data_IF_614025148197
#
_entry.id   IF_614025148197
#
_cell.length_a   1.000
_cell.length_b   1.000
_cell.length_c   1.000
_cell.angle_alpha   90.00
_cell.angle_beta   90.00
_cell.angle_gamma   90.00
#
_symmetry.space_group_name_H-M   'P 1'
#
loop_
_entity.id
_entity.type
_entity.pdbx_description
1 polymer ?
#
# COMPACT_ATOMS: atom_id res chain seq x y z
N UNK A 1 -16.60 6.48 28.87
CA UNK A 1 -15.80 4.94 28.53
C UNK A 1 -14.51 5.31 29.08
N UNK A 2 -13.36 4.43 29.10
CA UNK A 2 -12.43 4.64 29.39
C UNK A 2 -11.34 4.54 27.81
N UNK A 3 -10.81 5.50 27.64
CA UNK A 3 -9.89 5.50 26.85
C UNK A 3 -9.43 4.34 25.98
N UNK A 4 -9.17 3.46 25.30
CA UNK A 4 -8.53 2.19 25.42
C UNK A 4 -7.18 2.43 25.09
N UNK A 5 -6.06 2.25 25.82
CA UNK A 5 -4.91 2.76 25.59
C UNK A 5 -3.94 1.62 24.31
N UNK A 6 -3.38 2.64 23.58
CA UNK A 6 -2.76 1.96 22.33
C UNK A 6 -1.28 1.48 22.67
N UNK A 7 -0.79 0.36 22.97
CA UNK A 7 0.05 0.01 23.72
C UNK A 7 1.51 0.20 22.38
N UNK A 8 2.96 0.89 22.51
CA UNK A 8 3.81 0.93 21.83
C UNK A 8 4.31 0.06 21.86
N UNK A 9 5.04 -1.03 21.12
CA UNK A 9 6.02 -2.26 21.32
C UNK A 9 7.40 -1.63 20.44
N UNK A 10 8.30 -1.65 21.30
CA UNK A 10 9.52 -1.50 20.41
C UNK A 10 10.08 -3.14 19.54
N UNK A 11 9.91 -3.13 18.23
CA UNK A 11 10.21 -4.03 17.55
C UNK A 11 11.46 -4.95 17.56
N UNK A 12 12.72 -3.88 18.02
CA UNK A 12 14.55 -4.72 18.58
C UNK A 12 14.10 -5.50 20.31
N UNK A 13 12.90 -5.41 20.92
CA UNK A 13 12.84 -5.67 22.48
C UNK A 13 12.11 -7.15 21.74
N UNK A 14 13.08 -8.17 23.24
CA UNK A 14 12.99 -9.45 22.91
C UNK A 14 11.45 -9.92 23.01
N UNK A 15 10.65 -9.57 23.52
CA UNK A 15 9.17 -10.04 23.52
C UNK A 15 8.23 -9.41 23.12
N UNK A 16 8.51 -8.48 22.17
CA UNK A 16 7.39 -7.69 21.48
C UNK A 16 6.61 -8.45 20.49
N UNK A 17 7.76 -9.38 19.69
CA UNK A 17 6.84 -10.41 18.84
C UNK A 17 5.94 -11.16 19.91
N UNK A 18 6.43 -11.54 20.70
CA UNK A 18 5.46 -12.56 21.69
C UNK A 18 4.21 -12.36 22.13
N UNK A 19 4.33 -10.23 22.76
CA UNK A 19 3.05 -9.77 22.89
C UNK A 19 2.44 -9.74 21.69
N UNK A 20 2.63 -9.00 20.81
CA UNK A 20 2.25 -9.19 19.38
C UNK A 20 1.34 -10.00 19.25
N UNK A 21 1.90 -11.06 19.31
CA UNK A 21 1.11 -12.38 18.60
C UNK A 21 -0.26 -13.39 19.67
N UNK A 22 0.64 -13.05 20.62
CA UNK A 22 -0.75 -13.17 21.62
C UNK A 22 -1.68 -12.25 21.68
N UNK A 23 -1.74 -10.98 21.67
CA UNK A 23 -3.11 -10.34 21.34
C UNK A 23 -3.68 -10.44 19.76
N UNK A 24 -2.82 -10.96 18.62
CA UNK A 24 -3.47 -11.89 17.39
C UNK A 24 -4.20 -12.72 17.72
N UNK A 25 -3.69 -13.97 18.25
CA UNK A 25 -4.45 -14.51 18.93
C UNK A 25 -5.82 -14.46 19.68
N UNK A 26 -5.74 -13.64 20.50
CA UNK A 26 -6.80 -13.37 21.30
C UNK A 26 -8.11 -12.37 20.30
N UNK A 27 -7.75 -12.54 19.38
CA UNK A 27 -8.68 -11.48 18.50
C UNK A 27 -8.61 -9.99 18.28
N UNK A 28 -7.50 -9.69 19.33
CA UNK A 28 -7.33 -8.24 18.90
C UNK A 28 -6.78 -7.71 17.77
N UNK A 29 -6.30 -6.31 17.57
CA UNK A 29 -5.77 -5.46 16.22
C UNK A 29 -4.41 -5.36 16.61
N UNK A 30 -3.43 -5.58 15.99
CA UNK A 30 -1.88 -4.80 15.97
C UNK A 30 -1.23 -4.47 14.79
N UNK A 31 -0.87 -3.06 14.43
CA UNK A 31 -0.44 -2.42 13.78
C UNK A 31 1.37 -3.36 13.16
N UNK A 32 1.41 -4.14 12.44
CA UNK A 32 2.82 -4.60 12.45
C UNK A 32 3.54 -3.67 11.13
N UNK A 33 5.24 -3.38 11.46
CA UNK A 33 5.99 -2.97 10.40
C UNK A 33 5.91 -3.89 9.78
N UNK A 34 6.25 -3.36 7.88
CA UNK A 34 6.98 -4.53 6.96
C UNK A 34 7.44 -3.68 5.90
N UNK A 35 8.22 -4.01 5.20
CA UNK A 35 9.02 -3.38 4.06
C UNK A 35 8.08 -2.46 3.07
N UNK A 36 6.73 -2.90 3.26
CA UNK A 36 6.03 -1.69 1.84
C UNK A 36 5.80 -0.91 2.67
N UNK A 37 4.73 -0.99 3.53
CA UNK A 37 3.80 -0.28 4.65
C UNK A 37 3.26 -0.89 5.46
N UNK A 38 3.27 -0.04 6.83
CA UNK A 38 2.32 -1.18 7.90
C UNK A 38 1.30 -0.91 7.76
N UNK A 39 0.73 -2.58 8.55
CA UNK A 39 -0.66 -3.20 8.18
C UNK A 39 -1.39 -2.98 9.12
N UNK A 40 -2.28 -3.39 9.22
CA UNK A 40 -3.21 -3.71 10.51
C UNK A 40 -3.87 -5.09 10.18
N UNK A 41 -2.55 -5.49 11.17
CA UNK A 41 -3.37 -6.88 11.42
C UNK A 41 -3.90 -7.33 12.41
N UNK A 42 -4.84 -8.93 12.16
CA UNK A 42 -5.90 -9.45 12.85
C UNK A 42 -5.23 -10.83 12.73
N UNK A 43 -5.94 -11.55 13.35
CA UNK A 43 -6.02 -13.37 13.26
C UNK A 43 -7.15 -13.50 11.77
N UNK A 44 -6.70 -13.65 10.81
CA UNK A 44 -7.15 -14.16 9.03
C UNK A 44 -7.97 -15.31 9.13
N UNK A 45 -8.13 -15.86 9.95
CA UNK A 45 -8.94 -17.12 10.11
C UNK A 45 -10.20 -16.85 11.21
N UNK A 46 -10.56 -15.62 11.89
CA UNK A 46 -11.45 -15.54 13.01
C UNK A 46 -12.04 -14.16 12.26
N UNK A 47 -13.31 -14.41 11.68
CA UNK A 47 -13.87 -13.58 11.23
C UNK A 47 -14.31 -12.19 12.05
N UNK A 48 -14.54 -12.02 13.44
CA UNK A 48 -14.55 -11.17 14.31
C UNK A 48 -13.82 -10.46 14.24
N UNK A 49 -12.85 -11.06 14.55
CA UNK A 49 -11.49 -9.81 14.39
C UNK A 49 -10.93 -9.36 12.89
N UNK A 50 -11.71 -10.07 12.05
CA UNK A 50 -11.19 -9.35 10.87
C UNK A 50 -12.26 -8.24 10.36
N UNK A 51 -13.30 -8.25 11.01
CA UNK A 51 -14.50 -7.36 11.28
C UNK A 51 -14.44 -6.00 11.61
N UNK A 52 -13.20 -6.28 13.30
CA UNK A 52 -12.60 -5.21 14.01
C UNK A 52 -11.50 -4.02 13.23
N UNK A 53 -10.82 -4.81 11.85
CA UNK A 53 -10.08 -4.12 11.25
C UNK A 53 -11.05 -2.77 10.00
N UNK A 54 -11.94 -3.70 9.63
CA UNK A 54 -13.01 -3.22 8.69
C UNK A 54 -13.71 -1.74 9.45
N UNK A 55 -13.76 -1.89 11.10
CA UNK A 55 -14.37 -0.82 11.77
C UNK A 55 -13.28 0.03 12.02
N UNK A 56 -11.88 -0.29 12.18
CA UNK A 56 -10.63 0.66 12.61
C UNK A 56 -11.00 1.58 11.48
N UNK A 57 -10.65 1.34 10.24
CA UNK A 57 -10.18 1.74 8.75
C UNK A 57 -11.66 2.48 8.61
N UNK A 58 -12.89 2.66 8.83
CA UNK A 58 -14.01 2.75 7.98
C UNK A 58 -13.99 2.35 6.80
N UNK A 59 -13.63 0.85 6.65
CA UNK A 59 -13.16 0.57 5.22
C UNK A 59 -14.67 -0.14 4.99
N UNK A 60 -14.95 -0.49 3.26
CA UNK A 60 -15.99 -1.05 2.74
C UNK A 60 -15.89 -2.66 3.00
N UNK A 61 -16.75 -3.38 3.57
CA UNK A 61 -16.65 -5.07 3.66
C UNK A 61 -16.36 -6.03 2.38
N UNK A 62 -16.65 -5.52 1.21
CA UNK A 62 -16.47 -6.12 0.29
C UNK A 62 -15.09 -5.93 -0.86
N UNK A 63 -14.62 -5.15 -0.13
CA UNK A 63 -12.79 -5.14 -0.29
C UNK A 63 -11.49 -6.14 0.30
N UNK A 64 -11.15 -6.83 -0.05
CA UNK A 64 -10.62 -8.07 0.44
C UNK A 64 -9.29 -7.50 1.15
N UNK A 65 -8.58 -8.68 1.57
CA UNK A 65 -7.69 -8.36 2.62
C UNK A 65 -7.01 -9.64 2.08
N UNK A 66 -5.07 -9.02 2.26
CA UNK A 66 -4.22 -9.63 2.00
C UNK A 66 -3.65 -11.04 3.70
N UNK A 67 -3.58 -12.09 3.16
CA UNK A 67 -3.06 -12.96 4.05
C UNK A 67 -2.00 -12.77 4.34
N UNK A 68 -1.02 -12.41 5.45
CA UNK A 68 0.12 -12.41 5.93
C UNK A 68 0.95 -13.63 6.51
N UNK A 69 1.86 -14.54 5.72
CA UNK A 69 2.43 -15.87 5.96
C UNK A 69 3.96 -15.55 7.04
N UNK A 70 4.44 -16.23 7.16
CA UNK A 70 5.53 -16.52 7.87
C UNK A 70 6.68 -16.88 6.67
N UNK A 71 5.96 -18.04 6.07
CA UNK A 71 7.00 -18.73 5.14
C UNK A 71 6.56 -19.18 3.79
N UNK A 72 6.78 -19.53 2.83
CA UNK A 72 6.32 -19.75 1.46
C UNK A 72 5.89 -21.36 1.68
N UNK A 73 5.88 -21.88 2.31
CA UNK A 73 5.62 -22.85 2.66
C UNK A 73 3.72 -22.81 3.13
N UNK A 74 3.91 -22.02 4.01
CA UNK A 74 1.98 -22.05 4.31
C UNK A 74 1.23 -21.83 3.48
N UNK A 75 1.53 -21.74 2.06
CA UNK A 75 0.80 -21.22 0.77
C UNK A 75 -0.49 -22.23 0.84
N UNK A 76 -0.04 -23.57 0.92
CA UNK A 76 -0.57 -24.99 0.86
C UNK A 76 -1.80 -24.99 1.83
N UNK A 77 -1.75 -23.99 2.79
CA UNK A 77 -2.87 -24.17 3.95
C UNK A 77 -3.88 -23.84 3.64
N UNK A 78 -3.78 -22.40 3.08
CA UNK A 78 -4.91 -21.35 3.05
C UNK A 78 -5.42 -21.37 1.17
N UNK A 79 -4.76 -22.13 0.19
CA UNK A 79 -4.69 -21.70 -1.13
C UNK A 79 -4.81 -23.65 -1.65
N UNK A 80 -5.38 -23.69 -2.90
CA UNK A 80 -5.58 -24.76 -3.30
C UNK A 80 -5.18 -24.75 -4.93
N UNK A 81 -5.04 -25.74 -6.18
CA UNK A 81 -4.80 -25.66 -7.23
C UNK A 81 -3.69 -24.77 -7.38
N UNK A 82 -2.91 -24.67 -6.45
CA UNK A 82 -1.77 -23.66 -6.81
C UNK A 82 -0.41 -23.69 -7.99
N UNK A 83 -0.47 -22.91 -8.91
CA UNK A 83 0.19 -23.23 -10.42
C UNK A 83 1.66 -23.45 -9.87
N UNK A 84 2.37 -23.79 -10.80
CA UNK A 84 3.70 -23.78 -10.62
C UNK A 84 4.09 -22.69 -10.41
N UNK A 85 3.82 -21.66 -11.71
CA UNK A 85 3.96 -20.13 -11.52
C UNK A 85 3.96 -19.48 -9.92
N UNK A 86 3.40 -19.98 -9.08
CA UNK A 86 3.02 -19.50 -8.06
C UNK A 86 4.51 -19.65 -7.16
N UNK A 87 4.71 -21.15 -6.82
CA UNK A 87 6.11 -21.23 -6.28
C UNK A 87 7.45 -20.71 -6.96
N UNK A 88 7.65 -20.66 -8.50
CA UNK A 88 8.71 -19.77 -9.09
C UNK A 88 8.38 -17.79 -8.72
N UNK A 89 7.33 -17.66 -8.60
CA UNK A 89 7.30 -16.34 -8.11
C UNK A 89 7.67 -16.24 -6.43
N UNK A 90 7.66 -16.91 -5.64
CA UNK A 90 7.66 -16.78 -3.84
C UNK A 90 9.07 -17.42 -3.83
N UNK A 91 9.40 -18.33 -4.74
CA UNK A 91 11.33 -18.58 -4.61
C UNK A 91 11.78 -17.06 -5.06
N UNK A 92 11.56 -16.46 -5.99
CA UNK A 92 12.11 -15.20 -6.86
C UNK A 92 11.62 -14.28 -5.66
N UNK A 93 10.76 -13.97 -4.79
CA UNK A 93 10.40 -12.71 -4.32
C UNK A 93 9.96 -12.87 -3.18
N UNK A 94 10.63 -13.83 -2.57
CA UNK A 94 9.31 -14.01 -1.24
C UNK A 94 10.25 -14.83 0.14
N UNK A 95 11.13 -13.71 1.10
CA UNK A 95 10.09 -12.88 1.36
C UNK A 95 10.06 -11.51 0.78
N UNK A 96 9.19 -10.73 0.54
CA UNK A 96 9.24 -9.49 0.00
C UNK A 96 7.64 -8.68 -0.58
N UNK A 97 8.00 -7.87 -1.16
CA UNK A 97 6.83 -6.84 -1.77
C UNK A 97 5.60 -7.44 -3.14
N UNK A 98 5.86 -8.81 -2.71
CA UNK A 98 4.72 -9.36 -3.92
C UNK A 98 4.01 -10.24 -3.26
N UNK A 99 2.60 -10.25 -3.72
CA UNK A 99 1.00 -10.65 -3.36
C UNK A 99 0.86 -11.33 -4.48
N UNK A 100 0.48 -12.73 -4.28
CA UNK A 100 0.10 -13.69 -5.03
C UNK A 100 -1.30 -14.23 -4.55
N UNK A 101 -2.51 -13.71 -5.94
CA UNK A 101 -3.74 -14.06 -5.75
C UNK A 101 -4.47 -15.29 -6.42
N UNK A 102 -4.66 -16.62 -5.25
CA UNK A 102 -5.29 -18.23 -5.78
C UNK A 102 -6.33 -18.52 -5.22
N UNK A 103 -6.73 -19.08 -5.72
CA UNK A 103 -8.35 -20.02 -5.04
C UNK A 103 -7.92 -20.40 -3.72
N UNK A 104 -9.07 -19.53 -2.91
CA UNK A 104 -9.25 -19.87 -1.68
C UNK A 104 -9.46 -21.35 -0.95
N UNK A 105 -8.97 -21.91 0.28
CA UNK A 105 -9.61 -23.26 0.83
C UNK A 105 -10.50 -23.04 1.59
N UNK A 106 -11.63 -23.79 2.20
CA UNK A 106 -12.63 -23.15 3.03
C UNK A 106 -12.73 -23.11 4.25
N UNK A 107 -11.24 -23.11 4.72
CA UNK A 107 -10.81 -22.66 5.70
C UNK A 107 -10.62 -20.91 5.86
N UNK A 108 -10.74 -20.34 4.97
CA UNK A 108 -10.64 -18.71 4.76
C UNK A 108 -11.64 -18.03 5.18
N UNK A 109 -12.01 -17.47 5.99
CA UNK A 109 -13.23 -16.57 6.16
C UNK A 109 -13.94 -15.76 4.97
N UNK A 110 -15.19 -15.16 4.23
CA UNK A 110 -15.55 -14.80 4.02
C UNK A 110 -15.19 -13.52 3.91
N UNK A 111 -15.28 -12.88 5.32
CA UNK A 111 -15.26 -11.60 5.60
C UNK A 111 -13.80 -11.14 4.86
N UNK A 112 -13.15 -11.81 4.96
CA UNK A 112 -11.04 -11.69 4.82
C UNK A 112 -10.77 -11.93 3.35
N UNK A 113 -12.04 -12.72 2.59
CA UNK A 113 -11.49 -13.01 0.87
C UNK A 113 -12.58 -11.61 0.44
N UNK A 114 -13.44 -11.28 1.05
CA UNK A 114 -14.13 -9.89 0.58
C UNK A 114 -15.55 -11.06 -0.21
N UNK A 115 -15.92 -12.10 0.30
CA UNK A 115 -16.88 -12.65 -0.61
C UNK A 115 -16.82 -13.53 -1.34
N UNK A 116 -15.00 -13.61 -2.30
CA UNK A 116 -14.11 -14.23 -2.96
C UNK A 116 -14.01 -15.52 -2.80
N UNK A 117 -14.10 -16.56 -4.22
CA UNK A 117 -13.56 -17.57 -4.13
C UNK A 117 -11.71 -18.08 -4.31
N UNK A 118 -11.41 -16.43 -3.89
CA UNK A 118 -9.70 -16.30 -4.43
C UNK A 118 -9.59 -16.01 -2.53
N UNK A 119 -7.90 -16.23 -2.85
CA UNK A 119 -7.42 -15.12 -1.53
C UNK A 119 -5.83 -14.42 -1.77
N UNK A 120 -5.54 -13.27 -1.35
CA UNK A 120 -4.83 -12.81 -1.46
C UNK A 120 -3.59 -13.33 -0.67
N UNK A 121 -2.29 -13.85 -1.01
CA UNK A 121 -1.10 -14.30 0.25
C UNK A 121 -0.04 -12.81 -0.16
N UNK A 122 0.77 -13.42 1.00
CA UNK A 122 2.36 -12.44 1.08
C UNK A 122 2.87 -12.98 1.72
N UNK A 123 4.48 -13.31 2.12
CA UNK A 123 5.47 -13.25 2.73
C UNK A 123 6.19 -12.26 3.12
N UNK A 124 5.67 -11.15 4.10
CA UNK A 124 6.74 -9.40 3.83
C UNK A 124 8.02 -9.51 4.44
N UNK A 125 9.00 -9.01 3.82
CA UNK A 125 10.33 -8.92 4.14
C UNK A 125 10.63 -8.14 5.47
N UNK A 126 10.16 -8.71 6.63
CA UNK A 126 10.26 -7.93 7.71
C UNK A 126 10.55 -8.94 8.92
N UNK A 127 11.33 -9.01 9.87
CA UNK A 127 11.86 -10.12 10.66
C UNK A 127 10.79 -10.28 11.68
N UNK A 128 10.54 -9.04 12.68
CA UNK A 128 9.81 -8.85 13.37
C UNK A 128 8.22 -9.33 12.90
N UNK A 129 7.66 -8.55 11.70
CA UNK A 129 6.60 -9.42 11.06
C UNK A 129 6.29 -10.68 10.91
N UNK A 130 7.28 -11.54 10.41
CA UNK A 130 7.50 -13.10 10.38
C UNK A 130 6.91 -13.72 11.41
N UNK A 131 8.30 -13.12 12.78
CA UNK A 131 8.20 -13.93 14.28
C UNK A 131 6.65 -13.84 14.68
N UNK A 132 6.14 -12.52 14.61
CA UNK A 132 4.81 -12.56 14.89
C UNK A 132 3.83 -13.18 14.01
N UNK A 133 3.68 -13.76 13.35
CA UNK A 133 3.01 -14.13 12.38
C UNK A 133 3.59 -15.93 12.72
N UNK A 134 4.49 -16.28 12.65
CA UNK A 134 4.92 -17.48 13.17
C UNK A 134 4.66 -17.86 14.73
N UNK A 135 4.75 -16.91 15.44
CA UNK A 135 4.60 -17.22 16.89
C UNK A 135 2.78 -17.26 17.60
N UNK A 136 2.35 -16.44 16.65
CA UNK A 136 0.59 -16.56 16.32
C UNK A 136 -0.17 -17.94 16.32
N UNK A 137 0.32 -17.99 14.98
CA UNK A 137 0.21 -19.85 14.83
C UNK A 137 -0.80 -19.58 13.80
N UNK A 138 -1.15 -18.34 13.37
CA UNK A 138 -2.14 -18.24 12.42
C UNK A 138 -1.72 -16.97 11.41
N UNK A 139 -2.66 -16.90 10.37
CA UNK A 139 -2.00 -16.52 9.12
C UNK A 139 -2.53 -14.56 9.92
N UNK A 140 -1.84 -13.80 9.29
CA UNK A 140 -2.51 -12.65 9.70
C UNK A 140 -2.92 -11.56 8.43
N UNK A 141 -4.28 -11.37 8.78
CA UNK A 141 -5.22 -10.36 7.27
C UNK A 141 -4.94 -9.18 7.90
N UNK A 142 -3.95 -8.01 6.83
CA UNK A 142 -3.46 -7.33 6.72
C UNK A 142 -3.71 -6.16 5.91
N UNK A 143 -4.59 -5.13 6.07
CA UNK A 143 -4.62 -4.10 4.87
C UNK A 143 -3.66 -3.07 5.86
N UNK A 144 -3.08 -2.05 4.37
CA UNK A 144 -2.54 -1.00 5.18
C UNK A 144 -2.92 -0.45 6.34
N UNK A 145 -2.30 0.30 7.55
CA UNK A 145 -2.72 0.62 8.49
C UNK A 145 -2.95 2.53 8.47
N UNK A 146 -3.56 2.70 7.48
CA UNK A 146 -4.15 3.97 7.41
C UNK A 146 -5.99 4.24 7.61
N UNK A 147 -6.72 5.03 7.94
CA UNK A 147 -7.40 5.02 7.78
C UNK A 147 -8.13 5.36 5.72
N UNK A 148 -9.36 5.13 5.92
CA UNK A 148 -9.64 4.19 4.60
C UNK A 148 -9.65 5.59 3.62
N UNK A 149 -9.65 5.64 2.69
CA UNK A 149 -9.08 6.88 1.89
C UNK A 149 -7.77 7.76 1.84
N UNK A 150 -6.92 7.35 2.67
CA UNK A 150 -6.42 8.32 3.20
C UNK A 150 -4.63 8.03 2.67
N UNK A 151 -3.71 8.86 2.72
CA UNK A 151 -2.39 7.86 2.99
C UNK A 151 -1.83 6.73 2.92
N UNK A 152 -1.02 5.93 2.71
CA UNK A 152 -1.03 4.97 3.35
C UNK A 152 -0.13 5.44 4.59
N UNK A 153 0.25 4.40 5.66
CA UNK A 153 1.01 4.28 6.61
C UNK A 153 2.63 3.69 6.26
N UNK A 154 3.45 4.89 6.48
CA UNK A 154 5.43 4.46 6.57
C UNK A 154 5.47 4.20 7.79
N UNK A 155 5.20 5.09 8.67
CA UNK A 155 5.73 5.15 10.28
C UNK A 155 5.13 4.24 11.43
N UNK A 156 5.18 4.26 12.54
CA UNK A 156 4.54 4.09 13.39
C UNK A 156 4.10 5.32 13.91
N UNK A 157 4.12 6.35 13.79
CA UNK A 157 3.78 8.15 14.00
C UNK A 157 2.24 7.84 13.11
N UNK A 158 2.86 7.84 11.80
CA UNK A 158 1.34 7.73 10.98
C UNK A 158 0.40 6.64 11.33
N UNK A 159 0.60 5.58 11.92
CA UNK A 159 -0.17 4.61 12.73
C UNK A 159 -1.23 5.42 13.57
N UNK A 160 0.04 5.92 14.82
CA UNK A 160 -0.25 6.16 15.91
C UNK A 160 -1.75 7.43 15.46
N UNK A 161 -1.04 8.40 14.53
CA UNK A 161 -2.22 9.71 14.46
C UNK A 161 -3.73 8.78 14.18
N UNK A 162 -3.81 7.80 12.86
CA UNK A 162 -4.43 7.45 12.82
C UNK A 162 -5.71 6.71 13.60
N UNK A 163 -5.00 5.99 14.31
CA UNK A 163 -5.46 4.72 15.30
C UNK A 163 -5.34 4.54 16.67
N UNK A 164 -4.36 5.72 17.46
CA UNK A 164 -4.43 5.98 18.77
C UNK A 164 -6.14 5.29 20.18
N UNK A 165 -5.66 5.07 20.36
CA UNK A 165 -7.22 4.53 20.94
C UNK A 165 -8.16 3.78 20.40
N UNK A 166 -7.64 3.19 19.07
CA UNK A 166 -9.00 2.03 18.59
C UNK A 166 -8.45 1.00 18.16
N UNK A 167 -6.75 0.38 18.54
CA UNK A 167 -6.07 -0.73 18.08
C UNK A 167 -5.50 -0.94 19.63
N UNK A 168 -5.16 -1.98 19.79
CA UNK A 168 -4.32 -2.97 20.72
C UNK A 168 -2.96 -2.66 21.14
N UNK A 169 -2.46 -2.33 19.56
CA UNK A 169 -0.90 -2.55 19.89
C UNK A 169 -0.28 -1.44 18.51
N UNK A 170 0.60 -0.36 18.43
CA UNK A 170 1.56 -1.00 17.43
C UNK A 170 3.16 -1.45 17.63
N UNK A 171 3.11 -2.23 17.00
CA UNK A 171 4.58 -2.43 16.80
C UNK A 171 6.02 -1.32 16.13
N UNK A 172 6.70 -0.52 16.81
CA UNK A 172 7.45 0.16 16.02
C UNK A 172 8.49 -0.08 15.23
N UNK A 173 8.62 -0.86 14.22
CA UNK A 173 9.31 -0.88 13.44
C UNK A 173 10.67 -0.22 12.47
N UNK A 174 10.54 1.48 13.22
CA UNK A 174 11.37 2.32 11.82
C UNK A 174 10.41 2.28 10.70
N UNK A 175 11.08 3.40 9.46
CA UNK A 175 9.80 3.51 8.33
C UNK A 175 10.25 2.57 7.26
N UNK A 176 9.00 2.42 6.57
CA UNK A 176 9.28 1.38 5.58
C UNK A 176 10.19 1.69 4.26
N UNK A 177 11.04 0.91 3.96
CA UNK A 177 12.18 0.88 2.91
C UNK A 177 11.67 1.21 1.84
N UNK A 178 10.97 -0.21 1.42
CA UNK A 178 9.62 0.74 0.21
C UNK A 178 8.80 1.56 0.08
N UNK A 179 7.86 2.04 1.10
CA UNK A 179 7.13 2.95 0.79
C UNK A 179 5.97 2.82 0.47
N UNK A 180 5.98 1.78 -0.73
CA UNK A 180 4.60 1.89 -1.50
C UNK A 180 3.87 0.49 -1.45
N UNK A 181 2.59 0.02 -1.54
CA UNK A 181 2.14 -1.42 -1.39
C UNK A 181 2.77 -1.94 -2.06
N UNK A 182 2.56 -3.83 -1.76
CA UNK A 182 3.05 -4.66 -2.28
C UNK A 182 2.82 -5.12 -3.88
N UNK A 183 3.48 -4.93 -4.76
CA UNK A 183 3.07 -5.73 -6.14
C UNK A 183 1.50 -6.91 -6.24
N UNK A 184 0.51 -7.14 -6.68
CA UNK A 184 -0.32 -7.51 -6.38
C UNK A 184 -0.37 -8.55 -8.06
N UNK A 185 -0.51 -9.77 -7.97
CA UNK A 185 -0.37 -10.76 -9.46
C UNK A 185 -1.27 -11.65 -9.18
N UNK A 186 -2.48 -11.44 -9.89
CA UNK A 186 -3.69 -12.88 -10.03
C UNK A 186 -3.27 -14.38 -10.99
N UNK A 187 -3.14 -15.45 -9.82
CA UNK A 187 -2.92 -16.50 -11.30
C UNK A 187 -3.90 -17.58 -10.63
N UNK A 188 -4.85 -16.87 -11.00
CA UNK A 188 -6.57 -17.73 -11.18
C UNK A 188 -6.76 -18.17 -12.54
N UNK A 189 -6.63 -17.84 -13.13
CA UNK A 189 -6.50 -17.55 -14.82
C UNK A 189 -5.52 -18.06 -15.43
N UNK A 190 -5.39 -18.54 -16.64
CA UNK A 190 -4.49 -19.13 -17.44
C UNK A 190 -3.12 -17.96 -17.78
N UNK A 191 -3.44 -16.95 -17.91
CA UNK A 191 -2.17 -16.10 -18.18
C UNK A 191 -2.85 -15.05 -16.93
N UNK A 192 -1.24 -15.07 -16.06
CA UNK A 192 -1.16 -14.15 -15.07
C UNK A 192 -1.77 -12.74 -15.13
N UNK A 193 -2.14 -11.83 -14.41
CA UNK A 193 -2.53 -11.20 -14.50
C UNK A 193 -2.10 -9.95 -13.44
N UNK A 194 -1.32 -8.74 -13.54
CA UNK A 194 -0.81 -7.75 -12.84
C UNK A 194 -2.17 -6.82 -12.26
N UNK A 195 -2.44 -7.18 -11.42
CA UNK A 195 -3.98 -6.17 -10.31
C UNK A 195 -3.31 -5.14 -9.84
N UNK A 196 -1.75 -4.91 -9.31
CA UNK A 196 -1.31 -3.75 -8.57
C UNK A 196 -0.32 -3.64 -8.59
N UNK A 197 0.55 -2.51 -9.23
CA UNK A 197 1.94 -2.80 -9.40
C UNK A 197 2.27 -2.12 -7.57
N UNK A 198 3.66 -2.47 -7.41
CA UNK A 198 4.25 -2.22 -6.37
C UNK A 198 5.92 -2.31 -6.57
N UNK A 199 6.13 -2.75 -5.11
CA UNK A 199 7.84 -3.00 -5.01
C UNK A 199 8.57 -3.65 -6.26
N UNK A 200 7.86 -4.89 -6.89
CA UNK A 200 8.14 -5.63 -8.01
C UNK A 200 7.53 -4.94 -9.19
N UNK A 201 8.55 -4.58 -10.28
CA UNK A 201 8.09 -3.73 -11.58
C UNK A 201 7.51 -5.00 -12.28
N UNK A 202 6.90 -4.72 -13.49
CA UNK A 202 5.76 -6.00 -14.45
C UNK A 202 7.49 -6.73 -15.20
N UNK A 203 8.79 -5.67 -15.43
CA UNK A 203 9.90 -6.32 -16.30
C UNK A 203 10.38 -7.60 -15.25
N UNK A 204 10.52 -7.41 -13.93
CA UNK A 204 10.78 -8.87 -13.28
C UNK A 204 9.82 -10.24 -13.01
N UNK A 205 8.56 -9.67 -12.99
CA UNK A 205 7.26 -10.43 -13.11
C UNK A 205 7.36 -11.28 -14.24
N UNK A 206 7.99 -10.64 -15.92
CA UNK A 206 7.64 -11.42 -16.99
C UNK A 206 8.67 -12.39 -17.22
N UNK A 207 10.19 -11.57 -16.29
CA UNK A 207 11.17 -12.60 -16.59
C UNK A 207 11.52 -14.31 -15.83
N UNK A 208 10.39 -14.11 -14.93
CA UNK A 208 9.75 -15.22 -13.92
C UNK A 208 8.80 -16.08 -14.94
N UNK A 209 7.67 -15.04 -15.07
CA UNK A 209 6.58 -15.47 -15.47
C UNK A 209 6.32 -16.07 -17.43
N UNK A 210 7.25 -15.52 -17.93
CA UNK A 210 7.45 -15.54 -18.93
C UNK A 210 5.91 -14.77 -20.15
N UNK A 211 4.88 -14.42 -19.53
CA UNK A 211 4.29 -13.38 -19.88
C UNK A 211 3.10 -12.74 -18.91
N UNK A 212 3.07 -11.69 -18.96
CA UNK A 212 1.77 -11.29 -18.25
C UNK A 212 0.82 -9.95 -18.41
N UNK A 213 -0.16 -9.98 -18.30
CA UNK A 213 -1.56 -9.24 -18.53
C UNK A 213 -1.37 -8.04 -17.31
N UNK A 214 -1.35 -6.81 -18.25
CA UNK A 214 -1.67 -5.86 -16.91
C UNK A 214 -3.22 -5.45 -16.98
N UNK A 215 -4.17 -5.33 -15.63
CA UNK A 215 -5.53 -5.47 -15.50
C UNK A 215 -5.45 -3.77 -15.90
N UNK A 216 -6.91 -3.76 -16.49
CA UNK A 216 -7.41 -2.07 -16.61
C UNK A 216 -7.23 -1.42 -15.37
N UNK A 217 -7.69 -1.78 -14.09
CA UNK A 217 -7.53 -1.11 -13.00
C UNK A 217 -6.65 -0.36 -12.73
N UNK A 218 -5.22 -0.64 -13.54
CA UNK A 218 -4.30 -0.33 -13.09
C UNK A 218 -4.09 1.12 -14.03
N UNK A 219 -4.03 1.25 -14.96
CA UNK A 219 -4.47 1.96 -15.95
C UNK A 219 -5.19 3.13 -15.95
N UNK A 220 -6.62 3.05 -15.62
CA UNK A 220 -7.81 3.52 -15.64
C UNK A 220 -8.44 3.63 -14.34
N UNK A 221 -9.54 4.46 -14.09
CA UNK A 221 -10.06 4.38 -13.43
C UNK A 221 -11.20 3.44 -13.73
N UNK A 222 -11.80 2.22 -12.58
CA UNK A 222 -12.93 1.34 -13.04
C UNK A 222 -14.41 2.02 -12.33
N UNK A 223 -15.28 1.41 -12.96
CA UNK A 223 -16.55 1.66 -12.36
C UNK A 223 -16.71 1.16 -10.90
N UNK A 224 -17.46 1.77 -10.39
CA UNK A 224 -18.24 1.37 -9.07
C UNK A 224 -19.22 0.12 -8.56
N UNK A 225 -19.85 -0.48 -9.99
CA UNK A 225 -20.25 -1.82 -9.89
C UNK A 225 -19.10 -2.88 -9.90
N UNK A 226 -17.53 -2.72 -10.43
CA UNK A 226 -17.28 -3.64 -10.98
C UNK A 226 -16.19 -4.25 -9.53
N UNK A 227 -16.74 -5.76 -9.75
CA UNK A 227 -15.97 -6.55 -8.82
C UNK A 227 -14.34 -6.89 -8.74
N UNK A 228 -13.70 -6.64 -7.68
CA UNK A 228 -12.19 -6.39 -7.19
C UNK A 228 -11.81 -7.85 -6.76
N UNK A 229 -10.50 -8.03 -7.35
CA UNK A 229 -9.89 -9.12 -7.17
C UNK A 229 -9.25 -8.99 -5.75
N UNK A 230 -8.54 -7.63 -5.27
CA UNK A 230 -7.49 -7.29 -4.66
C UNK A 230 -7.73 -5.95 -4.16
N UNK A 231 -7.06 -5.27 -2.90
CA UNK A 231 -6.95 -4.32 -2.65
C UNK A 231 -6.89 -3.01 -3.24
N UNK A 232 -7.18 -1.57 -2.92
CA UNK A 232 -6.90 -0.43 -4.11
C UNK A 232 -7.28 -0.80 -5.60
N UNK A 233 -8.27 -1.30 -6.38
CA UNK A 233 -7.97 -1.16 -7.24
C UNK A 233 -9.63 -0.62 -7.36
N UNK A 234 -10.83 -0.35 -6.72
CA UNK A 234 -11.78 0.28 -7.01
C UNK A 234 -12.17 1.80 -6.40
N UNK A 235 -11.65 1.81 -5.26
CA UNK A 235 -12.51 3.10 -4.57
C UNK A 235 -11.02 4.44 -4.71
N UNK A 236 -11.49 5.48 -4.70
CA UNK A 236 -10.40 6.79 -4.44
C UNK A 236 -9.61 6.64 -2.85
N UNK A 237 -8.70 6.39 -3.24
CA UNK A 237 -7.22 5.61 -2.54
C UNK A 237 -5.80 7.14 -2.53
N UNK A 238 -5.19 7.08 -1.66
CA UNK A 238 -3.84 7.30 -1.38
C UNK A 238 -4.08 9.11 -1.39
N UNK A 239 -5.27 9.66 -1.80
CA UNK A 239 -5.68 11.06 -1.37
C UNK A 239 -5.48 11.88 0.06
N UNK A 240 -4.90 12.81 -0.48
CA UNK A 240 -5.13 13.87 1.01
C UNK A 240 -6.84 14.75 0.43
N UNK A 241 -6.96 15.52 1.29
CA UNK A 241 -8.67 16.04 1.45
C UNK A 241 -8.31 17.06 0.00
N UNK A 242 -7.45 17.63 0.01
CA UNK A 242 -7.43 18.38 -1.34
C UNK A 242 -7.29 18.05 -2.78
N UNK A 243 -7.52 18.83 -3.54
CA UNK A 243 -7.17 18.06 -5.09
C UNK A 243 -5.82 18.58 -5.40
N UNK A 244 -5.32 16.98 -5.97
CA UNK A 244 -4.12 16.71 -6.59
C UNK A 244 -4.27 16.95 -8.31
N UNK A 245 -3.21 17.75 -8.77
CA UNK A 245 -3.31 18.19 -10.26
C UNK A 245 -1.73 17.41 -10.62
N UNK A 246 -1.46 16.44 -11.25
CA UNK A 246 -0.61 15.85 -11.69
C UNK A 246 -0.12 16.86 -13.22
N UNK A 247 1.15 17.61 -12.89
CA UNK A 247 1.63 18.27 -13.87
C UNK A 247 3.16 17.76 -14.97
N UNK A 248 2.89 16.81 -16.25
CA UNK A 248 3.98 16.32 -17.05
C UNK A 248 4.50 17.42 -18.27
N UNK A 249 5.59 17.05 -18.41
CA UNK A 249 6.28 17.39 -19.40
C UNK A 249 7.51 17.77 -18.79
N UNK A 250 8.64 18.81 -19.77
CA UNK A 250 9.90 18.66 -19.16
C UNK A 250 9.75 19.75 -17.53
N UNK A 251 11.24 19.44 -17.37
CA UNK A 251 11.25 20.46 -15.31
C UNK A 251 10.89 22.44 -15.74
N UNK A 252 11.55 22.50 -16.82
CA UNK A 252 11.24 24.11 -17.17
C UNK A 252 9.87 24.28 -17.41
N UNK A 253 9.11 23.70 -18.38
CA UNK A 253 7.69 23.82 -18.88
C UNK A 253 6.52 23.38 -18.15
N UNK A 254 7.01 22.21 -16.88
CA UNK A 254 6.26 21.97 -15.57
C UNK A 254 6.08 23.59 -14.97
N UNK A 255 7.19 23.84 -14.35
CA UNK A 255 7.64 24.44 -13.75
C UNK A 255 7.09 25.64 -14.15
N UNK A 256 6.99 26.28 -15.21
CA UNK A 256 6.48 27.68 -16.03
C UNK A 256 4.49 27.55 -15.93
N UNK A 257 4.54 26.51 -15.87
CA UNK A 257 2.61 26.13 -15.98
C UNK A 257 2.85 26.27 -14.48
N UNK A 258 3.22 25.70 -13.57
CA UNK A 258 2.66 25.47 -12.00
C UNK A 258 2.71 27.05 -11.54
N UNK A 259 4.28 27.80 -11.98
CA UNK A 259 4.25 29.52 -11.20
C UNK A 259 3.20 30.04 -11.87
N UNK A 260 2.65 30.14 -13.21
CA UNK A 260 1.52 30.91 -13.40
C UNK A 260 0.13 30.98 -12.96
N UNK A 261 -0.06 29.21 -12.39
CA UNK A 261 -1.33 29.01 -12.20
C UNK A 261 -1.39 28.90 -10.31
N UNK A 262 0.12 29.12 -9.96
CA UNK A 262 0.04 28.95 -8.35
C UNK A 262 -0.52 30.22 -7.51
N UNK A 263 -1.30 29.70 -6.43
CA UNK A 263 -2.06 30.77 -5.69
C UNK A 263 -1.44 30.25 -3.81
N UNK A 264 -1.60 31.56 -3.58
CA UNK A 264 -1.65 31.64 -2.19
C UNK A 264 -2.59 30.42 -1.48
N UNK A 265 -1.79 29.33 -0.78
CA UNK A 265 -2.47 28.20 -0.28
C UNK A 265 -2.47 26.98 -0.97
N UNK A 266 -1.74 26.75 -2.34
CA UNK A 266 -1.49 25.66 -2.89
C UNK A 266 0.19 25.56 -2.41
N UNK A 267 0.08 23.94 -2.97
CA UNK A 267 1.33 23.38 -2.67
C UNK A 267 2.01 22.91 -3.74
N UNK A 268 3.46 22.50 -4.09
CA UNK A 268 3.97 22.02 -4.83
C UNK A 268 4.98 20.80 -4.63
N UNK A 269 4.35 19.32 -4.75
CA UNK A 269 4.69 17.90 -4.63
C UNK A 269 5.70 17.88 -5.61
N UNK A 270 7.34 18.13 -5.95
CA UNK A 270 8.36 17.67 -6.68
C UNK A 270 9.17 16.92 -6.34
N UNK A 271 9.83 16.41 -7.53
CA UNK A 271 11.53 15.94 -7.20
C UNK A 271 12.43 16.56 -6.52
N UNK A 272 13.49 16.57 -5.29
CA UNK A 272 14.51 16.96 -4.87
C UNK A 272 14.97 17.87 -5.60
N UNK A 273 15.73 17.39 -7.28
CA UNK A 273 16.51 18.35 -7.89
C UNK A 273 15.59 19.56 -8.58
N UNK A 274 13.89 19.43 -8.17
CA UNK A 274 13.39 20.85 -9.04
C UNK A 274 13.15 21.67 -7.57
N UNK A 275 13.87 21.67 -6.50
CA UNK A 275 12.83 22.35 -5.52
C UNK A 275 13.63 23.84 -5.97
N UNK A 276 14.50 24.20 -6.42
CA UNK A 276 14.96 25.62 -6.69
C UNK A 276 13.79 25.93 -7.75
N UNK A 277 13.36 25.31 -8.41
CA UNK A 277 12.48 25.81 -10.05
C UNK A 277 11.34 26.07 -9.36
N UNK A 278 10.66 25.81 -7.71
CA UNK A 278 9.69 26.28 -7.13
C UNK A 278 9.67 27.49 -6.46
N UNK A 279 10.98 27.60 -6.14
CA UNK A 279 11.37 29.26 -5.03
C UNK A 279 9.67 29.80 -4.89
N UNK A 280 9.16 30.08 -4.05
CA UNK A 280 7.84 30.79 -3.71
C UNK A 280 6.82 29.79 -4.36
N UNK A 281 6.82 29.09 -4.72
CA UNK A 281 5.51 27.96 -4.69
C UNK A 281 5.41 27.15 -3.17
N UNK A 282 6.19 27.50 -2.24
CA UNK A 282 5.64 26.58 -1.29
C UNK A 282 5.96 24.92 -1.73
N UNK A 283 7.39 24.36 -2.00
CA UNK A 283 7.59 22.98 -2.69
C UNK A 283 8.12 22.16 -1.34
N UNK A 284 7.38 20.75 -1.58
CA UNK A 284 7.63 19.87 -0.58
C UNK A 284 8.46 18.57 -1.62
N UNK A 285 9.95 17.97 -1.48
CA UNK A 285 10.16 17.09 -2.40
C UNK A 285 9.60 15.91 -1.10
N UNK A 286 9.31 15.06 -2.52
CA UNK A 286 8.92 13.19 -1.63
C UNK A 286 10.23 12.46 -2.40
N UNK A 287 11.82 12.82 -2.56
CA UNK A 287 12.53 12.18 -3.10
C UNK A 287 13.45 13.07 -4.11
N UNK A 288 14.59 11.78 -4.94
CA UNK A 288 14.56 12.41 -5.85
C UNK A 288 14.62 11.55 -6.95
N UNK A 289 14.76 12.24 -8.08
CA UNK A 289 14.06 11.75 -9.24
C UNK A 289 15.20 10.87 -10.03
N UNK A 290 16.15 11.03 -9.38
CA UNK A 290 17.49 10.33 -10.17
C UNK A 290 17.33 8.48 -9.45
N UNK A 291 16.76 8.44 -8.45
CA UNK A 291 16.70 7.24 -7.08
C UNK A 291 14.76 6.78 -7.12
N UNK A 292 14.54 6.42 -8.02
CA UNK A 292 13.20 6.23 -7.39
C UNK A 292 12.57 5.44 -6.10
N UNK A 293 13.49 4.57 -5.66
CA UNK A 293 13.68 4.14 -4.38
C UNK A 293 13.03 4.96 -3.51
N UNK A 294 13.63 6.49 -3.74
CA UNK A 294 13.51 7.72 -2.60
C UNK A 294 12.49 8.30 -2.75
N UNK A 295 12.05 8.09 -4.20
CA UNK A 295 10.30 8.74 -4.42
C UNK A 295 9.61 7.62 -3.71
N UNK A 296 9.58 6.29 -3.76
CA UNK A 296 8.47 5.58 -3.57
C UNK A 296 8.72 5.62 -2.03
N UNK A 297 9.60 5.44 -1.10
CA UNK A 297 9.73 5.51 0.41
C UNK A 297 9.32 6.84 0.79
N UNK A 298 9.25 7.98 0.09
CA UNK A 298 8.71 9.92 0.50
C UNK A 298 7.45 9.73 0.17
N UNK A 299 7.15 9.33 -0.93
CA UNK A 299 5.59 9.41 -0.98
C UNK A 299 4.21 9.72 0.09
N UNK A 300 4.44 8.60 0.38
CA UNK A 300 2.87 8.68 1.15
C UNK A 300 3.46 9.47 2.51
N UNK A 301 4.37 9.76 2.96
CA UNK A 301 4.89 10.69 4.17
C UNK A 301 4.66 11.89 3.87
N UNK A 302 4.58 12.50 2.25
CA UNK A 302 4.67 13.69 1.38
C UNK A 302 3.63 13.80 1.38
N UNK A 303 2.43 12.81 1.20
CA UNK A 303 0.84 13.21 0.85
C UNK A 303 0.35 13.20 1.98
N UNK A 304 0.69 12.65 3.36
CA UNK A 304 0.21 13.25 4.62
C UNK A 304 0.29 14.45 5.18
N UNK A 305 1.55 14.61 4.69
CA UNK A 305 2.04 16.25 5.35
C UNK A 305 1.51 16.98 4.55
N UNK A 306 0.38 16.94 2.75
CA UNK A 306 -0.27 17.84 2.56
C UNK A 306 -1.78 17.03 2.52
N UNK A 307 -2.23 16.85 3.43
CA UNK A 307 -3.46 16.57 4.05
C UNK A 307 -3.80 17.30 5.06
N UNK A 308 -3.70 18.58 4.60
CA UNK A 308 -4.10 19.67 5.88
C UNK A 308 -5.12 21.14 5.01
N UNK A 309 -6.21 20.97 5.44
CA UNK A 309 -7.24 22.03 5.02
C UNK A 309 -7.02 23.59 4.78
N UNK A 310 -6.10 23.55 5.38
CA UNK A 310 -5.30 24.90 4.70
C UNK A 310 -4.80 24.95 3.62
N UNK A 311 -4.49 23.89 2.58
CA UNK A 311 -3.56 23.81 1.53
C UNK A 311 -5.04 24.22 0.96
N UNK A 312 -5.12 24.54 -1.31
CA UNK A 312 -6.69 24.81 -1.62
C UNK A 312 -5.74 23.76 -2.71
N UNK A 313 -5.27 23.04 -3.27
CA UNK A 313 -4.55 23.10 -4.34
C UNK A 313 -3.14 22.34 -3.95
N UNK A 314 -2.78 21.11 -5.02
CA UNK A 314 -0.84 20.69 -4.75
C UNK A 314 -1.00 20.68 -6.40
N UNK A 315 0.07 21.02 -6.74
CA UNK A 315 0.46 20.61 -8.14
C UNK A 315 1.84 19.18 -7.82
N UNK A 316 1.47 18.19 -8.56
CA UNK A 316 2.46 17.18 -8.69
C UNK A 316 3.34 16.73 -9.84
N UNK A 317 4.28 16.47 -9.12
CA UNK A 317 5.26 16.26 -10.54
C UNK A 317 5.40 14.56 -10.39
N UNK A 318 5.25 14.00 -11.50
CA UNK A 318 5.12 12.41 -11.33
C UNK A 318 6.14 11.45 -11.85
N UNK A 319 7.15 10.39 -12.03
CA UNK A 319 8.36 10.28 -12.25
C UNK A 319 7.56 9.18 -13.74
N UNK A 320 8.84 8.83 -14.44
CA UNK A 320 8.60 8.38 -15.66
C UNK A 320 9.10 7.07 -15.56
N UNK A 321 9.06 5.71 -16.04
CA UNK A 321 9.49 5.32 -16.55
C UNK A 321 8.81 3.25 -15.71
N UNK A 322 9.79 2.54 -15.89
CA UNK A 322 8.94 1.02 -15.10
C UNK A 322 9.74 0.90 -14.00
N UNK A 323 9.62 -0.45 -13.40
CA UNK A 323 10.04 -0.97 -11.96
C UNK A 323 9.01 -0.06 -11.19
N UNK A 324 9.47 0.29 -9.97
CA UNK A 324 9.10 0.66 -9.00
C UNK A 324 8.32 1.97 -9.49
N UNK A 325 8.88 2.88 -10.47
CA UNK A 325 8.56 4.35 -10.41
C UNK A 325 6.75 4.15 -11.32
N UNK A 326 6.60 2.91 -11.44
CA UNK A 326 5.46 2.67 -12.27
C UNK A 326 4.42 2.38 -10.87
N UNK A 327 4.94 2.15 -9.55
CA UNK A 327 4.28 1.88 -8.52
C UNK A 327 3.78 3.39 -8.46
N UNK A 328 4.56 4.09 -8.23
CA UNK A 328 4.59 5.73 -7.84
C UNK A 328 3.94 6.38 -8.85
N UNK A 329 3.86 6.47 -9.86
CA UNK A 329 2.77 6.82 -10.87
C UNK A 329 1.33 6.48 -11.09
N UNK A 330 1.03 5.25 -10.37
CA UNK A 330 -0.15 4.52 -10.13
C UNK A 330 -0.57 5.45 -9.35
N UNK A 331 0.09 5.62 -7.81
CA UNK A 331 -0.41 6.14 -6.30
C UNK A 331 -0.89 7.26 -6.69
N UNK A 332 -0.05 8.05 -7.52
CA UNK A 332 -0.06 9.80 -7.69
C UNK A 332 -1.56 9.69 -8.89
N UNK A 333 -1.75 9.19 -9.50
CA UNK A 333 -2.53 8.97 -10.41
C UNK A 333 -3.80 8.46 -9.80
N UNK A 334 -4.01 7.86 -9.05
CA UNK A 334 -4.96 7.77 -8.07
C UNK A 334 -5.50 8.21 -6.89
N UNK A 335 -4.51 9.47 -6.47
CA UNK A 335 -4.20 10.27 -5.46
C UNK A 335 -5.00 11.71 -6.47
N UNK A 336 -4.67 11.70 -7.74
CA UNK A 336 -4.99 13.20 -8.24
C UNK A 336 -6.86 12.23 -9.16
N UNK A 337 -7.12 11.40 -8.73
CA UNK A 337 -8.35 11.33 -9.40
C UNK A 337 -7.99 11.41 -10.99
N UNK A 338 -7.00 10.87 -11.90
CA UNK A 338 -6.68 10.58 -12.74
C UNK A 338 -6.41 12.09 -13.43
N UNK A 339 -6.44 13.12 -13.23
CA UNK A 339 -6.19 14.73 -13.21
C UNK A 339 -4.73 15.34 -14.00
N UNK A 340 -4.62 15.03 -14.91
CA UNK A 340 -3.33 15.40 -15.42
C UNK A 340 -3.12 16.53 -16.48
N UNK A 341 -2.75 17.34 -16.43
CA UNK A 341 -1.77 18.32 -17.50
C UNK A 341 -0.84 18.04 -18.20
N UNK A 342 -1.04 18.71 -19.47
CA UNK A 342 0.36 18.14 -20.18
C UNK A 342 0.81 19.65 -20.64
N UNK A 343 1.77 19.81 -20.23
CA UNK A 343 2.59 21.39 -19.65
C UNK A 343 3.44 21.79 -21.01
N UNK A 344 3.48 20.25 -22.09
CA UNK A 344 3.89 20.47 -23.41
C UNK A 344 3.51 21.27 -24.32
N UNK A 345 1.74 20.96 -24.13
CA UNK A 345 0.50 21.81 -25.11
C UNK A 345 0.32 22.79 -24.64
N UNK A 346 0.25 23.44 -23.24
CA UNK A 346 -0.28 24.33 -23.08
C UNK A 346 1.51 25.90 -23.47
N UNK A 347 0.67 26.60 -24.35
CA UNK A 347 1.33 27.58 -24.60
C UNK A 347 1.40 29.43 -23.76
#
# INVERSE_FOLDING_TARGET
MDRKETLLLQANEPDTAKIAADIIKNGGLVAIPTETVYGLGANGLDEEAVAKIFIAKGRPQDNPLILHISGPEQIELFCHHIPQKAYDLAEAFWPGPLTIVLPAKDCVPKRTTGGLSTVAVRCPDHDTARAIIALSGVPIAAPSANISGKPSTTTAQHVLHDHDGKIDAIVVGGPCRVGVESTIVDLTEERPRLLRPGGIGPEALIAVLGDLIVDKAVTSQIDKDEVVKAPGMKYRHYAPQEPVVIVSGSREKAARYIRRHFQPGDRVLCFEEELPLYEGCDPLSYGQEADVNTLSAGLFAALRTLDDPAIHQVYARCPVGGGVAYAVQNRLKKAAAFHIVDAEEEV
#
